data_IF_643378627507
#
_entry.id   IF_643378627507
#
_cell.length_a   1.000
_cell.length_b   1.000
_cell.length_c   1.000
_cell.angle_alpha   90.00
_cell.angle_beta   90.00
_cell.angle_gamma   90.00
#
_symmetry.space_group_name_H-M   'P 1'
#
loop_
_entity.id
_entity.type
_entity.pdbx_description
1 polymer ?
#
# COMPACT_ATOMS: atom_id res chain seq x y z
N UNK A 1 41.78 -11.62 11.13
CA UNK A 1 41.23 -10.40 11.45
C UNK A 1 39.96 -10.77 11.92
N UNK A 2 40.16 -11.01 13.38
CA UNK A 2 38.58 -11.20 14.10
C UNK A 2 37.70 -10.44 13.67
N UNK A 3 36.31 -10.63 13.18
CA UNK A 3 35.50 -9.62 13.35
C UNK A 3 35.02 -9.15 14.32
N UNK A 4 35.17 -7.69 14.94
CA UNK A 4 35.12 -7.07 16.29
C UNK A 4 33.30 -6.90 16.11
N UNK A 5 32.51 -7.89 16.27
CA UNK A 5 31.36 -8.06 16.53
C UNK A 5 30.65 -6.98 17.89
N UNK A 6 30.59 -6.05 17.60
CA UNK A 6 30.27 -4.69 18.34
C UNK A 6 28.54 -5.60 18.44
N UNK A 7 28.78 -5.76 20.39
CA UNK A 7 26.80 -6.10 20.46
C UNK A 7 26.46 -4.97 20.33
N UNK A 8 25.11 -4.99 20.24
CA UNK A 8 24.13 -4.29 20.21
C UNK A 8 23.62 -3.57 21.26
N UNK A 9 23.97 -4.10 22.68
CA UNK A 9 24.03 -3.53 24.20
C UNK A 9 25.30 -3.85 24.67
N UNK A 10 25.94 -3.42 25.33
CA UNK A 10 27.11 -3.27 26.13
C UNK A 10 26.48 -3.70 27.74
N UNK A 11 25.56 -3.15 28.04
CA UNK A 11 25.67 -3.45 29.12
C UNK A 11 24.06 -3.89 29.58
N UNK A 12 23.46 -5.15 30.35
CA UNK A 12 21.97 -5.44 30.75
C UNK A 12 21.41 -3.80 31.16
N UNK A 13 21.51 -3.23 31.44
CA UNK A 13 20.77 -1.61 32.13
C UNK A 13 20.05 -1.28 30.68
N UNK A 14 20.93 -1.28 29.70
CA UNK A 14 21.22 -0.41 28.19
C UNK A 14 19.78 -1.32 27.39
N UNK A 15 20.02 -2.62 27.84
CA UNK A 15 19.10 -3.41 27.27
C UNK A 15 17.86 -3.21 27.85
N UNK A 16 17.93 -3.16 28.94
CA UNK A 16 16.40 -2.68 29.75
C UNK A 16 15.85 -1.70 29.13
N UNK A 17 16.59 -0.50 29.75
CA UNK A 17 15.78 0.96 28.90
C UNK A 17 15.64 0.53 27.81
N UNK A 18 16.19 -0.06 26.64
CA UNK A 18 15.84 0.12 25.21
C UNK A 18 14.25 -0.67 25.18
N UNK A 19 14.61 -2.06 25.99
CA UNK A 19 13.01 -2.34 25.97
C UNK A 19 11.69 -1.95 26.38
N UNK A 20 12.01 -1.20 28.04
CA UNK A 20 11.26 -0.03 28.51
C UNK A 20 10.57 0.74 27.39
N UNK A 21 11.61 1.58 26.89
CA UNK A 21 11.42 2.42 25.52
C UNK A 21 10.38 1.93 24.58
N UNK A 22 10.93 0.64 23.96
CA UNK A 22 10.06 -0.13 23.07
C UNK A 22 8.93 -0.08 23.36
N UNK A 23 8.48 -1.01 24.39
CA UNK A 23 7.27 -0.88 25.32
C UNK A 23 6.08 0.26 25.15
N UNK A 24 7.41 1.52 25.82
CA UNK A 24 6.82 2.76 25.52
C UNK A 24 6.08 3.34 24.73
N UNK A 25 7.02 2.85 23.42
CA UNK A 25 6.19 3.22 22.11
C UNK A 25 4.96 2.84 21.78
N UNK A 26 4.96 1.25 21.31
CA UNK A 26 4.05 0.08 21.52
C UNK A 26 2.43 0.78 22.81
N UNK A 27 2.27 0.69 23.93
CA UNK A 27 1.57 1.37 24.57
C UNK A 27 1.22 2.96 23.95
N UNK A 28 2.01 3.85 23.53
CA UNK A 28 1.34 4.95 22.75
C UNK A 28 0.98 4.85 21.74
N UNK A 29 0.96 3.99 21.06
CA UNK A 29 0.59 3.56 19.33
C UNK A 29 -0.57 2.64 19.87
N UNK A 30 -0.85 1.50 20.74
CA UNK A 30 -1.82 0.86 21.45
C UNK A 30 -2.82 2.29 21.41
N UNK A 31 -2.22 3.36 22.70
CA UNK A 31 -3.73 4.07 23.14
C UNK A 31 -4.32 5.62 21.78
N UNK A 32 -3.57 5.61 21.29
CA UNK A 32 -3.78 6.92 19.72
C UNK A 32 -4.68 5.65 19.29
N UNK A 33 -4.23 4.54 18.58
CA UNK A 33 -5.58 3.46 17.93
C UNK A 33 -6.79 3.51 18.83
N UNK A 34 -6.82 3.32 19.88
CA UNK A 34 -7.62 3.41 21.29
C UNK A 34 -8.55 5.01 20.95
N UNK A 35 -8.22 5.88 20.68
CA UNK A 35 -8.57 7.36 21.01
C UNK A 35 -9.52 6.96 19.76
N UNK A 36 -8.89 6.84 18.19
CA UNK A 36 -9.45 6.76 17.28
C UNK A 36 -11.04 5.67 17.22
N UNK A 37 -10.63 4.02 17.91
CA UNK A 37 -11.55 3.89 18.20
C UNK A 37 -12.44 3.96 19.14
N UNK A 38 -12.32 4.85 19.86
CA UNK A 38 -13.48 5.85 20.34
C UNK A 38 -14.33 6.83 20.23
N UNK A 39 -13.62 7.72 19.13
CA UNK A 39 -14.04 8.70 17.76
C UNK A 39 -15.17 8.18 17.48
N UNK A 40 -15.01 6.72 16.63
CA UNK A 40 -15.88 5.86 15.97
C UNK A 40 -17.03 5.93 16.59
N UNK A 41 -16.91 4.94 18.29
CA UNK A 41 -17.75 4.17 18.65
C UNK A 41 -18.95 5.50 19.76
N UNK A 42 -17.99 6.65 19.67
CA UNK A 42 -19.17 7.75 20.63
C UNK A 42 -20.07 8.41 19.43
N UNK A 43 -19.96 8.58 18.39
CA UNK A 43 -21.31 8.95 17.13
C UNK A 43 -22.22 8.06 16.42
N UNK A 44 -22.80 7.76 16.31
CA UNK A 44 -24.38 7.30 15.89
C UNK A 44 -23.98 7.37 14.47
N UNK A 45 -23.45 8.04 13.53
CA UNK A 45 -22.86 8.68 12.40
C UNK A 45 -21.56 8.85 12.27
N UNK A 46 -20.88 8.66 11.44
CA UNK A 46 -19.40 8.29 11.42
C UNK A 46 -19.06 8.92 9.90
N UNK A 47 -18.73 10.19 9.69
CA UNK A 47 -18.39 10.27 8.45
C UNK A 47 -16.51 10.13 8.22
N UNK A 48 -16.56 9.88 6.74
CA UNK A 48 -15.39 9.68 6.58
C UNK A 48 -15.15 9.55 5.17
N UNK A 49 -13.48 9.87 4.59
CA UNK A 49 -12.98 9.46 3.05
C UNK A 49 -12.33 7.95 3.32
N UNK A 50 -12.64 7.16 2.42
CA UNK A 50 -12.25 5.99 2.40
C UNK A 50 -11.80 5.62 1.29
N UNK A 51 -10.26 4.81 1.35
CA UNK A 51 -10.00 4.11 -0.15
C UNK A 51 -10.81 2.59 0.06
N UNK A 52 -10.95 2.17 -1.30
CA UNK A 52 -11.46 1.00 -1.35
C UNK A 52 -10.08 0.24 -2.05
N UNK A 53 -9.71 -0.54 -1.42
CA UNK A 53 -8.91 -1.32 -1.01
C UNK A 53 -9.06 -2.52 -2.38
N UNK A 54 -10.48 -3.30 -2.30
CA UNK A 54 -10.88 -4.74 -3.16
C UNK A 54 -12.38 -4.43 -2.98
N UNK A 55 -13.11 -4.85 -4.57
CA UNK A 55 -14.28 -4.77 -4.61
C UNK A 55 -14.33 -6.25 -5.41
N UNK A 56 -15.83 -6.95 -5.35
CA UNK A 56 -16.03 -8.24 -5.55
C UNK A 56 -17.56 -8.56 -5.32
N UNK A 57 -17.95 -9.71 -6.08
CA UNK A 57 -18.96 -10.27 -5.97
C UNK A 57 -19.68 -11.31 -5.19
N UNK A 58 -20.57 -11.30 -4.42
CA UNK A 58 -21.00 -12.68 -3.86
C UNK A 58 -22.46 -12.54 -4.05
N UNK A 59 -22.39 -13.42 -4.13
CA UNK A 59 -24.11 -14.03 -4.58
C UNK A 59 -24.59 -12.66 -5.57
N UNK A 60 -25.37 -11.75 -5.44
CA UNK A 60 -26.23 -10.83 -5.82
C UNK A 60 -26.17 -9.31 -5.24
N UNK A 61 -24.93 -9.36 -4.33
CA UNK A 61 -24.44 -8.02 -3.60
C UNK A 61 -22.73 -8.11 -3.91
N UNK A 62 -22.59 -6.42 -3.67
CA UNK A 62 -21.07 -6.09 -3.70
C UNK A 62 -20.41 -6.32 -1.91
N UNK A 63 -18.99 -6.79 -1.74
CA UNK A 63 -18.70 -6.39 -0.84
C UNK A 63 -16.93 -5.60 -1.24
N UNK A 64 -17.16 -5.00 -0.16
CA UNK A 64 -16.25 -3.42 -0.20
C UNK A 64 -15.37 -3.74 0.83
N UNK A 65 -13.54 -3.73 0.98
CA UNK A 65 -13.07 -3.51 1.49
C UNK A 65 -12.57 -2.43 1.54
N UNK A 66 -12.66 -1.35 2.72
CA UNK A 66 -12.00 -0.06 2.86
C UNK A 66 -11.34 0.15 3.56
N UNK A 67 -10.66 1.28 3.56
CA UNK A 67 -9.31 1.54 4.54
C UNK A 67 -9.69 3.62 4.63
N UNK A 68 -10.36 3.63 5.92
CA UNK A 68 -10.50 4.57 6.43
C UNK A 68 -9.58 5.82 6.22
N UNK A 69 -9.73 6.84 6.18
CA UNK A 69 -8.44 8.18 6.22
C UNK A 69 -8.33 7.95 8.02
N UNK A 70 -9.48 7.49 8.56
CA UNK A 70 -8.93 7.73 10.38
C UNK A 70 -7.72 6.55 10.55
N UNK A 71 -7.36 5.81 10.01
CA UNK A 71 -6.49 4.57 9.66
C UNK A 71 -7.13 3.07 9.61
N UNK A 72 -8.51 2.92 10.59
CA UNK A 72 -9.02 1.54 10.13
C UNK A 72 -9.13 0.91 8.95
N UNK A 73 -9.58 -0.59 9.06
CA UNK A 73 -10.11 -1.45 7.41
C UNK A 73 -11.65 -2.29 7.97
N UNK A 74 -12.50 -1.89 6.92
CA UNK A 74 -14.16 -2.13 7.53
C UNK A 74 -14.30 -2.53 6.15
N UNK A 75 -15.47 -3.64 6.24
CA UNK A 75 -16.07 -4.26 5.21
C UNK A 75 -17.32 -3.68 5.03
N UNK A 76 -18.23 -3.54 4.16
CA UNK A 76 -19.57 -3.12 3.87
C UNK A 76 -20.15 -3.68 2.56
N UNK A 77 -21.61 -4.02 2.44
CA UNK A 77 -21.99 -4.27 1.35
C UNK A 77 -22.86 -3.85 0.48
N UNK A 78 -23.12 -3.62 -1.00
CA UNK A 78 -24.29 -2.61 -1.55
C UNK A 78 -24.73 -3.90 -2.53
N UNK A 79 -25.97 -3.32 -2.66
CA UNK A 79 -27.13 -4.83 -3.53
C UNK A 79 -27.29 -3.61 -4.75
N UNK A 80 -26.68 -2.61 -4.57
CA UNK A 80 -27.10 -1.83 -5.85
C UNK A 80 -25.74 -2.25 -7.18
N UNK A 81 -25.84 -2.19 -8.19
CA UNK A 81 -24.96 -2.07 -9.49
C UNK A 81 -23.77 -1.26 -9.60
N UNK A 82 -22.99 -1.34 -8.60
CA UNK A 82 -21.82 -0.39 -8.77
C UNK A 82 -20.72 -0.46 -9.89
N UNK A 83 -20.39 0.50 -10.04
CA UNK A 83 -18.66 0.63 -10.99
C UNK A 83 -17.42 -0.33 -10.35
N UNK A 84 -16.66 0.01 -10.68
CA UNK A 84 -15.64 -0.56 -10.12
C UNK A 84 -14.86 0.70 -9.48
N UNK A 85 -14.93 0.36 -8.15
CA UNK A 85 -14.15 1.65 -7.30
C UNK A 85 -13.25 1.41 -6.89
N UNK A 86 -12.23 -0.18 -6.97
CA UNK A 86 -11.20 -0.46 -6.41
C UNK A 86 -9.96 0.80 -7.03
N UNK A 87 -9.09 0.97 -5.52
CA UNK A 87 -8.43 1.95 -5.58
C UNK A 87 -9.08 3.41 -5.51
N UNK A 88 -10.17 3.67 -5.94
CA UNK A 88 -10.32 5.10 -5.72
C UNK A 88 -11.04 5.22 -4.15
N UNK A 89 -10.99 6.75 -3.79
CA UNK A 89 -11.48 7.27 -2.59
C UNK A 89 -13.18 7.68 -2.53
N UNK A 90 -13.54 7.05 -1.70
CA UNK A 90 -15.15 7.56 -1.63
C UNK A 90 -15.39 8.28 -0.39
N UNK A 91 -16.74 8.76 -0.16
CA UNK A 91 -16.93 9.66 1.02
C UNK A 91 -18.25 8.69 1.94
N UNK A 92 -17.89 8.34 2.87
CA UNK A 92 -18.65 7.36 3.18
C UNK A 92 -19.09 7.92 4.55
N UNK A 93 -20.42 6.93 4.98
CA UNK A 93 -21.39 7.24 5.89
C UNK A 93 -21.55 6.39 6.61
N UNK A 94 -20.80 6.15 7.65
CA UNK A 94 -21.38 4.61 8.30
C UNK A 94 -22.23 5.21 9.47
N UNK A 95 -22.80 3.82 9.70
CA UNK A 95 -24.30 4.26 10.45
C UNK A 95 -23.84 3.26 11.58
N UNK A 96 -24.10 3.49 12.95
CA UNK A 96 -23.89 2.36 14.42
C UNK A 96 -25.50 1.54 14.09
N UNK A 97 -24.81 0.07 14.36
CA UNK A 97 -25.92 -1.01 14.47
C UNK A 97 -25.64 -1.32 15.95
N UNK A 98 -26.39 -2.19 16.50
CA UNK A 98 -26.59 -2.71 17.48
C UNK A 98 -25.81 -3.56 17.50
N UNK A 99 -25.06 -4.29 16.66
CA UNK A 99 -23.77 -5.13 16.85
C UNK A 99 -22.20 -4.12 17.39
N UNK A 100 -22.09 -4.76 18.05
CA UNK A 100 -20.78 -3.78 19.29
C UNK A 100 -19.66 -4.43 18.65
N UNK A 101 -18.88 -3.57 17.72
CA UNK A 101 -17.61 -3.72 17.54
C UNK A 101 -16.82 -3.44 18.65
N UNK A 102 -15.68 -4.56 19.28
CA UNK A 102 -15.03 -4.29 20.07
C UNK A 102 -13.22 -3.56 19.55
N UNK A 103 -12.76 -3.16 20.21
CA UNK A 103 -11.37 -2.75 20.02
C UNK A 103 -10.60 -3.38 18.87
N UNK A 104 -10.89 -4.76 19.41
CA UNK A 104 -9.90 -5.85 18.67
C UNK A 104 -10.92 -6.21 16.98
N UNK A 105 -11.75 -5.97 17.26
CA UNK A 105 -12.53 -5.91 15.74
C UNK A 105 -11.88 -4.75 14.73
N UNK A 106 -11.41 -3.96 15.39
CA UNK A 106 -11.20 -2.22 15.11
C UNK A 106 -10.06 -2.48 14.67
N UNK A 107 -8.75 -3.27 15.23
CA UNK A 107 -7.48 -3.47 14.77
C UNK A 107 -7.47 -4.47 13.45
N UNK A 108 -8.16 -5.03 13.73
CA UNK A 108 -8.34 -6.76 12.60
C UNK A 108 -9.07 -6.22 10.99
N UNK A 109 -10.13 -5.36 11.48
CA UNK A 109 -10.54 -5.31 10.73
C UNK A 109 -12.16 -5.67 10.86
N UNK A 110 -13.14 -4.87 10.51
CA UNK A 110 -14.59 -4.89 10.78
C UNK A 110 -15.89 -4.97 9.69
N UNK A 111 -16.96 -5.75 10.12
CA UNK A 111 -18.14 -5.15 9.12
C UNK A 111 -18.62 -4.28 9.67
N UNK A 112 -19.29 -2.88 9.15
CA UNK A 112 -20.29 -1.99 9.43
C UNK A 112 -21.31 -1.89 8.23
N UNK A 113 -22.09 -1.14 8.36
CA UNK A 113 -23.70 -0.64 7.95
C UNK A 113 -22.43 0.76 7.24
N UNK A 114 -23.06 0.64 5.94
CA UNK A 114 -22.32 2.09 5.43
C UNK A 114 -22.90 2.49 4.04
N UNK A 115 -23.07 3.95 3.84
CA UNK A 115 -23.74 4.53 2.38
C UNK A 115 -22.69 5.26 1.79
N UNK A 116 -22.45 4.92 0.43
CA UNK A 116 -21.36 5.89 0.06
C UNK A 116 -21.97 7.23 -0.32
N UNK A 117 -21.49 8.39 0.19
CA UNK A 117 -21.85 9.71 -0.56
C UNK A 117 -21.51 10.58 -1.60
N UNK A 118 -20.32 9.95 -2.33
CA UNK A 118 -19.92 10.48 -3.37
C UNK A 118 -18.43 9.81 -3.42
N UNK A 119 -18.00 9.46 -4.70
CA UNK A 119 -16.87 9.23 -5.01
C UNK A 119 -15.96 10.96 -5.58
N UNK A 120 -14.80 10.80 -4.61
CA UNK A 120 -13.66 12.04 -5.08
C UNK A 120 -13.04 12.09 -6.26
N UNK A 121 -12.66 12.98 -6.65
CA UNK A 121 -11.77 13.18 -8.01
C UNK A 121 -10.20 12.11 -7.95
N UNK A 122 -9.75 11.81 -9.41
CA UNK A 122 -8.66 11.45 -9.11
C UNK A 122 -7.60 12.45 -9.44
N UNK A 123 -7.35 13.04 -8.29
CA UNK A 123 -6.02 14.29 -7.72
C UNK A 123 -4.57 13.90 -8.21
N UNK A 124 -4.49 12.38 -7.60
CA UNK A 124 -2.68 12.38 -7.11
C UNK A 124 -2.40 11.89 -8.17
N UNK A 125 -0.88 12.01 -8.19
CA UNK A 125 0.04 12.26 -9.00
C UNK A 125 0.27 10.32 -9.49
N UNK A 126 0.08 9.63 -8.67
CA UNK A 126 -0.37 8.15 -8.94
C UNK A 126 -1.43 7.73 -9.88
N UNK A 127 -2.76 8.78 -9.24
CA UNK A 127 -3.95 8.62 -10.69
C UNK A 127 -3.43 8.73 -11.57
N UNK A 128 -2.19 9.89 -11.96
CA UNK A 128 -2.09 10.41 -13.31
C UNK A 128 -1.30 9.16 -14.24
N UNK A 129 -0.44 8.80 -13.25
CA UNK A 129 0.71 7.73 -13.86
C UNK A 129 -0.07 6.76 -14.01
N UNK A 130 -1.21 5.96 -13.17
CA UNK A 130 -2.18 5.31 -13.43
C UNK A 130 -3.20 4.99 -14.69
N UNK A 131 -3.53 6.45 -14.89
CA UNK A 131 -4.28 6.61 -16.04
C UNK A 131 -3.56 6.42 -16.65
N UNK A 132 -1.90 6.89 -17.19
CA UNK A 132 -1.37 6.72 -18.66
C UNK A 132 -1.26 5.42 -18.68
N UNK A 133 -0.67 4.58 -18.02
CA UNK A 133 -0.04 3.13 -17.74
C UNK A 133 -1.71 2.40 -18.41
N UNK A 134 -2.68 3.31 -17.81
CA UNK A 134 -3.77 2.47 -18.53
C UNK A 134 -4.47 2.80 -19.83
N UNK A 135 -4.16 3.85 -20.40
CA UNK A 135 -4.18 4.50 -21.74
C UNK A 135 -3.49 3.60 -22.64
N UNK A 136 -2.19 3.00 -22.24
CA UNK A 136 -1.01 2.12 -23.22
C UNK A 136 -1.40 0.62 -23.42
N UNK A 137 -2.76 0.35 -23.03
CA UNK A 137 -3.39 -0.90 -22.93
C UNK A 137 -4.97 -1.09 -23.42
N UNK A 138 -5.22 -2.23 -24.09
CA UNK A 138 -6.11 -2.04 -24.61
C UNK A 138 -7.26 -3.25 -23.72
N UNK A 139 -6.67 -4.69 -23.46
CA UNK A 139 -7.18 -5.56 -22.42
C UNK A 139 -7.35 -4.89 -21.34
N UNK A 140 -8.64 -5.21 -20.04
CA UNK A 140 -8.29 -4.92 -18.87
C UNK A 140 -7.78 -5.50 -18.28
N UNK A 141 -7.08 -6.93 -18.14
CA UNK A 141 -6.62 -7.84 -17.36
C UNK A 141 -4.93 -7.00 -17.15
N UNK A 142 -4.68 -6.53 -19.08
CA UNK A 142 -3.11 -6.25 -19.28
C UNK A 142 -3.03 -4.63 -18.12
N UNK A 143 -3.91 -3.58 -18.39
CA UNK A 143 -4.42 -2.41 -17.13
C UNK A 143 -3.97 -2.67 -16.01
N UNK A 144 -4.90 -3.93 -15.84
CA UNK A 144 -4.65 -4.13 -14.36
C UNK A 144 -3.28 -4.93 -13.76
N UNK A 145 -2.89 -5.74 -14.41
CA UNK A 145 -1.36 -6.27 -14.35
C UNK A 145 -0.33 -5.40 -14.25
N UNK A 146 -0.15 -4.07 -15.09
CA UNK A 146 0.67 -3.48 -15.48
C UNK A 146 0.36 -1.92 -13.94
N UNK A 147 -0.73 -2.20 -13.94
CA UNK A 147 -1.20 -1.09 -12.49
C UNK A 147 -0.51 -1.83 -11.32
N UNK A 148 -0.86 -3.29 -11.35
CA UNK A 148 -0.61 -4.09 -10.16
C UNK A 148 1.02 -3.80 -9.87
N UNK A 149 1.74 -4.10 -11.03
CA UNK A 149 3.40 -4.47 -10.99
C UNK A 149 4.02 -3.13 -10.88
N UNK A 150 3.32 -1.94 -10.93
CA UNK A 150 4.04 -0.63 -11.14
C UNK A 150 3.68 0.31 -9.68
N UNK A 151 2.18 0.11 -9.72
CA UNK A 151 1.68 1.01 -8.86
C UNK A 151 0.76 0.63 -7.32
N UNK A 152 1.41 -1.09 -7.72
CA UNK A 152 0.36 -2.18 -6.44
C UNK A 152 -1.14 -2.13 -6.33
N UNK A 153 -1.30 -1.54 -7.68
CA UNK A 153 -3.18 -0.93 -7.66
C UNK A 153 -3.45 -2.79 -7.63
N UNK A 154 -5.43 -2.63 -6.58
CA UNK A 154 -5.64 -4.24 -6.30
C UNK A 154 -6.06 -4.88 -7.43
N UNK A 155 -5.59 -5.79 -7.48
CA UNK A 155 -6.08 -6.87 -8.48
C UNK A 155 -7.45 -7.24 -8.34
N UNK A 156 -8.01 -8.16 -9.61
CA UNK A 156 -9.29 -8.45 -8.99
C UNK A 156 -9.18 -9.89 -9.15
N UNK A 157 -10.45 -10.48 -8.94
CA UNK A 157 -10.08 -12.43 -8.89
C UNK A 157 -9.63 -12.86 -10.02
N UNK A 158 -10.16 -12.00 -10.58
CA UNK A 158 -9.97 -12.96 -12.47
C UNK A 158 -8.37 -12.72 -12.82
N UNK A 159 -7.86 -11.59 -12.66
CA UNK A 159 -6.14 -11.86 -12.93
C UNK A 159 -5.89 -12.51 -11.75
N UNK A 160 -6.10 -12.73 -10.28
CA UNK A 160 -5.20 -13.59 -9.58
C UNK A 160 -5.27 -14.98 -10.07
N UNK A 161 -6.52 -15.40 -10.47
CA UNK A 161 -7.21 -16.57 -10.83
C UNK A 161 -6.05 -17.33 -11.84
N UNK A 162 -5.95 -15.75 -12.94
CA UNK A 162 -4.70 -15.87 -14.09
C UNK A 162 -3.30 -16.83 -13.62
N UNK A 163 -2.68 -15.64 -12.60
CA UNK A 163 -1.58 -15.76 -11.94
C UNK A 163 -1.66 -16.87 -11.58
N UNK A 164 -2.65 -17.29 -10.58
CA UNK A 164 -2.39 -18.47 -9.97
C UNK A 164 -1.95 -20.00 -10.88
N UNK A 165 -3.07 -19.64 -12.29
CA UNK A 165 -2.80 -20.45 -12.78
C UNK A 165 -1.62 -20.86 -13.43
N UNK A 166 -1.02 -19.37 -13.79
CA UNK A 166 0.50 -19.42 -14.52
C UNK A 166 1.60 -19.55 -13.17
N UNK A 167 0.93 -20.04 -12.38
CA UNK A 167 1.96 -20.43 -11.16
C UNK A 167 2.88 -18.74 -10.61
N UNK A 168 2.33 -17.69 -10.98
CA UNK A 168 3.05 -16.28 -11.01
C UNK A 168 2.80 -15.64 -9.77
N UNK A 169 1.29 -16.22 -9.17
CA UNK A 169 0.94 -15.58 -7.83
C UNK A 169 1.60 -15.43 -6.56
N UNK A 170 2.40 -15.74 -6.54
CA UNK A 170 3.35 -15.88 -5.34
C UNK A 170 4.54 -14.59 -6.00
N UNK A 171 4.87 -14.10 -7.10
CA UNK A 171 5.96 -13.11 -7.33
C UNK A 171 4.58 -11.85 -7.45
N UNK A 172 3.88 -11.82 -7.31
CA UNK A 172 2.82 -10.76 -7.40
C UNK A 172 2.17 -10.11 -5.99
N UNK A 173 1.84 -11.23 -5.41
CA UNK A 173 2.12 -11.33 -4.15
C UNK A 173 3.03 -10.47 -3.06
N UNK A 174 3.85 -10.81 -3.21
CA UNK A 174 5.02 -10.11 -2.17
C UNK A 174 5.48 -8.67 -2.01
N UNK A 175 4.95 -7.87 -1.65
CA UNK A 175 5.14 -6.37 -1.41
C UNK A 175 6.03 -5.89 -1.94
N UNK A 176 7.43 -6.24 -2.32
CA UNK A 176 8.67 -5.93 -2.78
C UNK A 176 8.80 -6.32 -4.06
N UNK A 177 8.15 -6.93 -5.19
CA UNK A 177 8.19 -7.10 -6.46
C UNK A 177 7.99 -6.14 -7.50
N UNK A 178 6.95 -5.40 -6.94
CA UNK A 178 7.17 -3.94 -7.94
C UNK A 178 8.23 -2.57 -7.37
N UNK A 179 8.67 -2.56 -6.32
CA UNK A 179 9.83 -2.30 -6.25
C UNK A 179 11.29 -2.60 -7.23
N UNK A 180 11.28 -4.11 -6.60
CA UNK A 180 12.31 -4.96 -8.06
C UNK A 180 12.12 -4.48 -9.01
N UNK A 181 10.78 -4.71 -10.03
CA UNK A 181 10.82 -4.28 -11.30
C UNK A 181 10.98 -2.56 -11.72
N UNK A 182 10.70 -1.94 -10.55
CA UNK A 182 11.21 -0.19 -10.66
C UNK A 182 12.12 -0.27 -10.91
N UNK A 183 13.33 -0.69 -9.95
CA UNK A 183 14.82 -0.74 -9.40
C UNK A 183 15.52 -1.32 -10.99
N UNK A 184 15.26 -2.77 -11.24
CA UNK A 184 15.59 -3.10 -12.22
C UNK A 184 15.70 -2.46 -13.70
N UNK A 185 14.36 -1.48 -13.76
CA UNK A 185 14.41 -1.20 -15.32
C UNK A 185 14.64 0.24 -14.71
N UNK A 186 14.78 0.86 -13.92
CA UNK A 186 15.86 1.98 -13.59
C UNK A 186 17.37 2.17 -14.58
N UNK A 187 17.68 0.57 -13.24
CA UNK A 187 19.38 0.08 -12.93
C UNK A 187 19.59 0.00 -14.79
N UNK A 188 18.64 -0.61 -16.12
CA UNK A 188 19.12 -1.12 -17.18
C UNK A 188 19.29 0.31 -18.03
N UNK A 189 18.20 1.28 -18.04
CA UNK A 189 18.10 2.08 -18.46
C UNK A 189 19.34 3.33 -18.26
N UNK A 190 19.11 3.49 -17.28
CA UNK A 190 20.55 4.10 -16.45
C UNK A 190 22.37 3.63 -17.18
N UNK A 191 22.22 2.75 -16.54
CA UNK A 191 23.29 1.83 -17.38
C UNK A 191 23.24 1.80 -19.03
N UNK A 192 22.40 1.97 -19.40
CA UNK A 192 22.41 2.13 -20.85
C UNK A 192 22.89 2.90 -21.45
N UNK A 193 22.31 4.20 -20.66
CA UNK A 193 22.50 5.63 -21.48
C UNK A 193 24.04 5.79 -20.67
N UNK A 194 24.43 5.97 -19.39
CA UNK A 194 25.13 6.29 -18.73
C UNK A 194 26.84 5.45 -19.24
N UNK A 195 26.84 4.30 -19.83
CA UNK A 195 28.37 3.57 -19.82
C UNK A 195 28.66 4.22 -21.36
N UNK A 196 28.73 4.77 -22.20
CA UNK A 196 29.61 5.79 -23.00
C UNK A 196 30.18 6.75 -22.55
N UNK A 197 29.06 7.25 -21.40
CA UNK A 197 29.88 8.54 -21.18
C UNK A 197 31.03 7.95 -19.64
N UNK A 198 30.22 6.94 -18.72
CA UNK A 198 31.21 6.96 -17.94
C UNK A 198 32.78 6.21 -18.24
N UNK A 199 32.54 5.35 -19.43
CA UNK A 199 33.69 5.05 -19.89
C UNK A 199 34.60 6.02 -20.51
N UNK A 200 34.11 7.50 -20.85
CA UNK A 200 34.63 8.49 -21.81
C UNK A 200 35.47 9.58 -20.32
N UNK A 201 34.90 9.74 -19.25
CA UNK A 201 35.02 10.05 -18.41
C UNK A 201 35.02 10.20 -16.83
N UNK A 202 34.59 8.83 -16.44
CA UNK A 202 35.04 8.28 -15.13
C UNK A 202 35.57 6.95 -15.39
N UNK A 203 36.20 6.43 -16.13
CA UNK A 203 36.91 5.43 -16.01
C UNK A 203 37.49 4.25 -14.74
N UNK A 204 37.59 5.17 -13.81
CA UNK A 204 38.13 4.86 -12.26
C UNK A 204 37.08 4.35 -11.62
N UNK A 205 35.38 4.82 -12.13
CA UNK A 205 34.94 4.40 -11.10
C UNK A 205 34.12 3.55 -11.44
N UNK A 206 33.12 2.73 -10.75
CA UNK A 206 32.61 1.52 -10.72
C UNK A 206 31.01 2.24 -11.38
N UNK A 207 30.69 1.70 -12.34
CA UNK A 207 29.51 2.18 -13.25
C UNK A 207 28.18 1.50 -12.33
N UNK A 208 28.65 -0.05 -11.65
CA UNK A 208 27.37 -0.40 -11.12
C UNK A 208 26.80 0.36 -10.29
N UNK A 209 28.15 0.84 -9.72
CA UNK A 209 27.48 1.65 -7.87
C UNK A 209 27.03 2.54 -8.38
N UNK A 210 27.47 3.42 -9.16
CA UNK A 210 26.80 4.79 -9.74
C UNK A 210 25.61 4.45 -10.25
N UNK A 211 25.05 3.39 -10.81
CA UNK A 211 23.62 2.83 -11.21
C UNK A 211 22.77 2.57 -9.86
N UNK A 212 23.50 2.01 -9.31
CA UNK A 212 22.57 1.71 -7.94
C UNK A 212 22.78 3.08 -6.79
N UNK A 213 23.21 4.07 -6.96
CA UNK A 213 22.96 5.06 -6.21
C UNK A 213 21.42 5.89 -6.66
N UNK A 214 21.78 5.87 -8.21
CA UNK A 214 20.82 6.40 -9.01
C UNK A 214 19.51 5.55 -8.58
N UNK A 215 19.18 4.39 -8.33
CA UNK A 215 18.46 3.45 -7.85
C UNK A 215 17.98 3.63 -6.69
N UNK A 216 18.30 3.75 -5.91
CA UNK A 216 18.48 4.27 -4.49
C UNK A 216 17.56 5.21 -4.10
N UNK A 217 18.16 6.09 -4.95
CA UNK A 217 18.06 7.63 -5.01
C UNK A 217 16.11 7.75 -5.57
N UNK A 218 15.99 7.21 -6.66
CA UNK A 218 14.95 7.17 -7.39
C UNK A 218 13.78 6.39 -6.45
N UNK A 219 13.91 4.88 -5.85
CA UNK A 219 13.37 3.94 -4.89
C UNK A 219 12.79 5.31 -3.72
N UNK A 220 13.96 6.42 -3.45
CA UNK A 220 13.23 6.63 -2.05
C UNK A 220 12.41 7.96 -2.58
N UNK A 221 12.53 8.32 -3.51
CA UNK A 221 11.62 9.41 -4.03
C UNK A 221 10.29 8.34 -4.16
N UNK A 222 10.42 7.66 -4.93
CA UNK A 222 8.97 6.49 -4.82
C UNK A 222 8.44 6.35 -3.48
N UNK A 223 8.91 5.71 -2.59
CA UNK A 223 8.62 5.69 -1.36
C UNK A 223 8.34 6.72 -0.33
N UNK A 224 8.39 8.40 -1.08
CA UNK A 224 7.92 9.53 -0.27
C UNK A 224 6.37 9.70 -1.14
N UNK A 225 6.76 9.41 -2.21
CA UNK A 225 5.23 9.90 -3.11
C UNK A 225 4.21 8.76 -2.67
N UNK A 226 4.56 7.62 -2.05
CA UNK A 226 3.32 6.68 -1.92
C UNK A 226 3.02 6.62 -0.59
N UNK A 227 3.70 7.26 0.07
CA UNK A 227 3.66 7.68 1.62
C UNK A 227 2.52 8.71 1.94
N UNK A 228 2.61 9.42 0.56
CA UNK A 228 1.48 11.54 0.46
C UNK A 228 0.39 10.86 0.47
N UNK A 229 -0.35 9.31 -0.28
CA UNK A 229 -1.46 8.97 -0.95
C UNK A 229 -2.37 7.76 0.03
#
# INVERSE_FOLDING_TARGET
>A
MDELKIPLFLNYKERVIAVVALFAIFLFNILFEYQKYQKLISSKYFETEAKVLNQYIKKDYYVLKLKSKDGFTFYTTSKEKLKDLRGRVVEILLIKTNKKISFFDFIKGFYYVSYIKGILPRASLTDKILLFISNQHQNHITKELFGALYLAYPISKELRDRLSFLGLSHLVAISGFHLGIISASIFYIFYLFYRPIHKRYFPYRNIAFDAMVVVAVASFIYFLLSLSN
#
